data_IF_502243905670
#
_entry.id   IF_502243905670
#
_cell.length_a   1.000
_cell.length_b   1.000
_cell.length_c   1.000
_cell.angle_alpha   90.00
_cell.angle_beta   90.00
_cell.angle_gamma   90.00
#
_symmetry.space_group_name_H-M   'P 1'
#
loop_
_entity.id
_entity.type
_entity.pdbx_description
1 polymer ?
#
# COMPACT_ATOMS: atom_id res chain seq x y z
N UNK A 1 -52.80 16.20 -61.82
CA UNK A 1 -51.39 15.58 -62.02
C UNK A 1 -51.12 15.42 -60.11
N UNK A 2 -50.17 14.49 -60.02
CA UNK A 2 -49.77 13.89 -58.55
C UNK A 2 -48.86 14.53 -58.04
N UNK A 3 -48.70 14.17 -56.49
CA UNK A 3 -48.37 15.20 -55.59
C UNK A 3 -46.80 15.43 -55.26
N UNK A 4 -46.95 16.38 -54.34
CA UNK A 4 -45.81 17.13 -53.44
C UNK A 4 -44.56 15.47 -53.16
N UNK A 5 -43.34 16.14 -53.31
CA UNK A 5 -42.40 15.88 -52.50
C UNK A 5 -42.02 16.90 -51.73
N UNK A 6 -42.14 15.88 -50.33
CA UNK A 6 -41.49 16.63 -49.10
C UNK A 6 -40.06 15.50 -49.10
N UNK A 7 -39.11 16.65 -49.01
CA UNK A 7 -37.53 15.83 -48.94
C UNK A 7 -37.37 15.23 -47.14
N UNK A 8 -37.08 14.41 -46.94
CA UNK A 8 -37.23 13.66 -45.95
C UNK A 8 -36.07 13.52 -45.86
N UNK A 9 -35.10 14.15 -46.34
CA UNK A 9 -33.50 14.17 -46.18
C UNK A 9 -32.99 14.47 -44.57
N UNK A 10 -33.44 13.65 -44.03
CA UNK A 10 -32.49 12.90 -42.76
C UNK A 10 -31.52 14.04 -42.09
N UNK A 11 -31.74 14.67 -40.78
CA UNK A 11 -30.98 15.16 -39.81
C UNK A 11 -29.93 14.06 -38.83
N UNK A 12 -28.73 13.70 -39.89
CA UNK A 12 -27.75 13.22 -39.28
C UNK A 12 -26.48 13.65 -39.01
N UNK A 13 -26.62 15.23 -38.95
CA UNK A 13 -25.32 15.98 -38.75
C UNK A 13 -25.73 16.89 -37.48
N UNK A 14 -26.65 17.18 -36.99
CA UNK A 14 -26.72 17.70 -35.68
C UNK A 14 -26.98 16.87 -34.17
N UNK A 15 -26.50 15.81 -34.28
CA UNK A 15 -25.82 15.25 -32.85
C UNK A 15 -24.80 14.58 -32.82
N UNK A 16 -23.50 14.88 -33.69
CA UNK A 16 -22.39 14.16 -33.60
C UNK A 16 -21.79 15.71 -33.06
N UNK A 17 -22.08 16.87 -33.04
CA UNK A 17 -21.68 18.14 -32.49
C UNK A 17 -21.99 18.02 -31.34
N UNK A 18 -23.05 17.90 -30.49
CA UNK A 18 -24.12 17.85 -29.28
C UNK A 18 -22.70 16.18 -28.41
N UNK A 19 -22.82 15.47 -29.04
CA UNK A 19 -22.27 14.21 -28.54
C UNK A 19 -20.55 14.37 -28.31
N UNK A 20 -20.09 14.83 -29.14
CA UNK A 20 -18.77 15.59 -29.19
C UNK A 20 -18.47 16.78 -28.15
N UNK A 21 -19.21 17.67 -27.97
CA UNK A 21 -19.42 18.36 -27.03
C UNK A 21 -19.38 18.00 -25.84
N UNK A 22 -20.42 17.06 -25.62
CA UNK A 22 -20.60 16.62 -24.02
C UNK A 22 -19.41 15.40 -23.92
N UNK A 23 -19.09 14.88 -24.42
CA UNK A 23 -17.55 14.04 -24.95
C UNK A 23 -16.15 14.69 -24.45
N UNK A 24 -16.08 16.26 -25.01
CA UNK A 24 -14.61 17.33 -24.63
C UNK A 24 -15.46 17.84 -23.03
N UNK A 25 -16.53 18.30 -22.69
CA UNK A 25 -16.43 19.05 -21.61
C UNK A 25 -16.81 18.06 -20.38
N UNK A 26 -17.00 16.83 -20.88
CA UNK A 26 -17.07 15.35 -19.96
C UNK A 26 -15.32 15.38 -20.02
N UNK A 27 -14.33 15.13 -20.79
CA UNK A 27 -12.67 15.01 -20.50
C UNK A 27 -12.19 16.21 -19.52
N UNK A 28 -13.23 17.52 -20.11
CA UNK A 28 -12.52 18.12 -19.41
C UNK A 28 -12.61 18.72 -18.06
N UNK A 29 -13.45 18.64 -17.64
CA UNK A 29 -14.42 18.47 -16.18
C UNK A 29 -13.54 16.79 -15.33
N UNK A 30 -13.09 16.27 -16.19
CA UNK A 30 -12.24 15.31 -15.26
C UNK A 30 -10.92 15.68 -15.15
N UNK A 31 -10.40 16.43 -15.86
CA UNK A 31 -8.96 16.96 -15.57
C UNK A 31 -8.28 17.26 -13.96
N UNK A 32 -9.71 17.72 -13.32
CA UNK A 32 -9.26 19.04 -12.29
C UNK A 32 -9.62 17.88 -10.68
N UNK A 33 -10.42 16.80 -10.96
CA UNK A 33 -10.42 15.40 -10.01
C UNK A 33 -11.49 14.44 -10.58
N UNK A 34 -11.00 13.66 -11.01
CA UNK A 34 -11.60 12.55 -11.83
C UNK A 34 -12.36 11.85 -10.48
N UNK A 35 -11.90 11.86 -9.51
CA UNK A 35 -12.58 11.31 -8.49
C UNK A 35 -13.51 11.67 -7.61
N UNK A 36 -14.03 13.37 -7.59
CA UNK A 36 -14.95 13.77 -6.68
C UNK A 36 -16.40 13.44 -7.45
N UNK A 37 -16.42 13.02 -9.06
CA UNK A 37 -17.88 13.05 -9.45
C UNK A 37 -17.65 11.41 -9.29
N UNK A 38 -16.88 10.38 -8.88
CA UNK A 38 -17.00 9.32 -8.45
C UNK A 38 -17.41 9.29 -7.20
N UNK A 39 -16.89 9.99 -5.77
CA UNK A 39 -17.14 10.05 -4.24
C UNK A 39 -18.51 10.54 -4.25
N UNK A 40 -19.04 11.50 -5.26
CA UNK A 40 -20.38 11.64 -4.93
C UNK A 40 -21.62 10.73 -5.01
N UNK A 41 -21.15 9.52 -6.25
CA UNK A 41 -22.03 8.51 -6.55
C UNK A 41 -22.17 7.37 -5.56
N UNK A 42 -21.34 7.40 -3.95
CA UNK A 42 -21.06 6.43 -3.38
C UNK A 42 -21.61 6.97 -2.16
N UNK A 43 -22.77 6.54 -1.34
CA UNK A 43 -23.41 6.43 -0.05
C UNK A 43 -21.90 6.78 0.65
N UNK A 44 -21.84 8.28 1.28
CA UNK A 44 -20.85 8.31 2.33
C UNK A 44 -19.50 8.56 1.56
N UNK A 45 -19.52 8.90 0.58
CA UNK A 45 -17.77 9.17 -0.16
C UNK A 45 -16.89 10.63 0.52
N UNK A 46 -15.80 10.14 0.72
CA UNK A 46 -14.98 11.33 1.05
C UNK A 46 -14.00 10.98 -0.35
N UNK A 47 -13.43 12.15 -1.39
CA UNK A 47 -12.75 12.20 -2.45
C UNK A 47 -11.59 11.77 -1.83
N UNK A 48 -10.55 11.82 -1.27
CA UNK A 48 -9.15 11.66 -0.71
C UNK A 48 -9.41 10.02 -0.33
N UNK A 49 -10.29 9.57 -0.11
CA UNK A 49 -10.03 8.04 -0.17
C UNK A 49 -9.71 7.19 -1.54
N UNK A 50 -10.53 7.54 -2.56
CA UNK A 50 -10.99 7.25 -3.87
C UNK A 50 -9.96 6.57 -5.23
N UNK A 51 -9.04 7.88 -4.34
CA UNK A 51 -7.60 7.69 -5.66
C UNK A 51 -6.35 7.24 -4.44
N UNK A 52 -6.43 6.52 -4.10
CA UNK A 52 -5.35 5.72 -3.31
C UNK A 52 -6.23 4.64 -2.68
N UNK A 53 -4.87 3.55 -2.54
CA UNK A 53 -5.18 1.91 -2.00
C UNK A 53 -4.28 2.17 -0.52
N UNK A 54 -4.86 2.27 0.51
CA UNK A 54 -3.94 1.78 2.00
C UNK A 54 -3.41 0.67 2.13
N UNK A 55 -2.14 0.63 2.69
CA UNK A 55 -1.59 -0.58 3.14
C UNK A 55 -1.17 -0.38 4.30
N UNK A 56 -0.99 -1.98 4.86
CA UNK A 56 -0.22 -1.68 6.35
C UNK A 56 1.27 -1.69 6.02
N UNK A 57 2.46 -1.30 6.73
CA UNK A 57 4.12 -0.94 6.12
C UNK A 57 4.19 -2.53 6.21
N UNK A 58 5.17 -2.42 5.72
CA UNK A 58 5.62 -3.55 4.89
C UNK A 58 5.23 -4.88 4.18
N UNK A 59 3.86 -4.55 4.54
CA UNK A 59 3.04 -5.16 3.83
C UNK A 59 2.18 -5.22 2.39
N UNK A 60 2.19 -5.84 1.44
CA UNK A 60 1.49 -6.11 -0.52
C UNK A 60 -0.09 -6.70 0.26
N UNK A 61 -0.49 -6.87 1.29
CA UNK A 61 -2.30 -7.89 1.01
C UNK A 61 -2.70 -6.31 1.45
N UNK A 62 -4.10 -6.35 0.07
CA UNK A 62 -5.42 -5.40 0.00
C UNK A 62 -5.77 -5.52 1.62
N UNK A 63 -6.40 -5.07 2.22
CA UNK A 63 -7.16 -5.05 3.54
C UNK A 63 -8.66 -5.48 2.64
N UNK A 64 -9.69 -5.60 3.72
CA UNK A 64 -11.04 -6.32 3.75
C UNK A 64 -11.49 -4.98 2.69
N UNK A 65 -11.93 -3.66 3.80
CA UNK A 65 -12.16 -2.32 3.04
C UNK A 65 -11.26 -1.84 1.98
N UNK A 66 -10.44 -2.25 1.92
CA UNK A 66 -9.93 -1.31 0.68
C UNK A 66 -10.19 -2.34 -1.04
N UNK A 67 -10.28 -3.83 -0.56
CA UNK A 67 -11.03 -4.75 -1.59
C UNK A 67 -12.29 -3.93 -1.99
N UNK A 68 -13.24 -3.61 -0.78
CA UNK A 68 -14.82 -3.22 -1.18
C UNK A 68 -14.56 -1.71 -2.15
N UNK A 69 -13.99 -1.03 -1.83
CA UNK A 69 -13.18 -0.09 -2.31
C UNK A 69 -12.60 0.01 -3.83
N UNK A 70 -12.24 -0.93 -3.92
CA UNK A 70 -11.99 -1.23 -5.14
C UNK A 70 -13.09 -2.43 -6.80
N UNK A 71 -14.00 -3.15 -5.57
CA UNK A 71 -15.25 -3.82 -6.02
C UNK A 71 -15.86 -2.29 -7.00
N UNK A 72 -16.12 -1.19 -5.84
CA UNK A 72 -16.69 0.17 -5.93
C UNK A 72 -16.18 0.64 -7.57
N UNK A 73 -15.16 0.61 -7.62
CA UNK A 73 -13.94 1.37 -8.74
C UNK A 73 -14.33 0.45 -9.99
N UNK A 74 -14.30 -0.82 -10.04
CA UNK A 74 -14.45 -1.68 -11.31
C UNK A 74 -15.37 -1.34 -11.50
N UNK A 75 -17.03 -1.27 -10.60
CA UNK A 75 -17.87 -1.00 -10.94
C UNK A 75 -18.41 0.13 -11.72
N UNK A 76 -17.56 1.17 -11.41
CA UNK A 76 -17.47 2.47 -12.00
C UNK A 76 -16.70 2.43 -13.51
N UNK A 77 -15.74 1.80 -13.65
CA UNK A 77 -15.05 1.60 -14.48
C UNK A 77 -16.11 0.87 -15.91
N UNK A 78 -16.63 -0.12 -15.39
CA UNK A 78 -18.04 -0.66 -16.35
C UNK A 78 -18.57 0.13 -16.69
N UNK A 79 -19.24 1.33 -15.87
CA UNK A 79 -20.08 2.25 -16.52
C UNK A 79 -19.62 3.07 -17.48
N UNK A 80 -18.13 3.38 -17.40
CA UNK A 80 -17.56 4.45 -18.09
C UNK A 80 -16.44 3.62 -18.74
N UNK A 81 -17.02 3.17 -19.88
CA UNK A 81 -15.57 2.65 -20.50
C UNK A 81 -14.82 3.29 -21.24
N UNK A 82 -14.82 4.72 -21.36
CA UNK A 82 -14.06 5.69 -22.14
C UNK A 82 -12.95 6.10 -20.56
N UNK A 83 -13.08 5.36 -19.33
CA UNK A 83 -11.99 5.44 -18.70
C UNK A 83 -11.03 4.42 -18.57
N UNK A 84 -9.85 4.81 -18.22
CA UNK A 84 -7.99 3.82 -17.96
C UNK A 84 -8.00 4.10 -16.65
N UNK A 85 -7.78 3.20 -16.27
CA UNK A 85 -7.13 3.18 -14.27
C UNK A 85 -5.69 3.23 -14.48
N UNK A 86 -4.88 3.83 -14.24
CA UNK A 86 -3.31 3.81 -13.49
C UNK A 86 -3.50 3.79 -12.61
N UNK A 87 -2.58 2.44 -11.81
CA UNK A 87 -2.34 2.15 -10.52
C UNK A 87 -0.58 2.81 -10.17
N UNK A 88 -0.14 2.99 -9.13
CA UNK A 88 1.65 3.39 -8.86
C UNK A 88 1.43 2.99 -7.71
N UNK A 89 2.63 1.81 -7.89
CA UNK A 89 3.13 1.33 -6.35
C UNK A 89 3.53 2.39 -6.15
N UNK A 90 3.49 2.19 -4.20
CA UNK A 90 4.32 2.98 -3.58
C UNK A 90 4.59 2.43 -2.48
N UNK A 91 5.84 3.05 -1.33
CA UNK A 91 6.37 2.56 -0.31
C UNK A 91 6.95 3.96 0.11
N UNK A 92 6.82 3.27 2.13
CA UNK A 92 7.42 5.00 2.73
C UNK A 92 8.81 4.51 3.21
N UNK A 93 9.32 5.42 2.75
CA UNK A 93 11.05 4.70 2.58
C UNK A 93 11.17 5.38 4.50
N UNK A 94 10.44 5.29 5.26
CA UNK A 94 10.47 5.56 6.94
C UNK A 94 9.61 3.79 7.61
N UNK A 95 8.42 4.02 7.23
CA UNK A 95 7.65 2.94 7.99
C UNK A 95 8.12 1.67 7.21
N UNK A 96 7.32 1.41 5.73
CA UNK A 96 7.93 0.46 5.12
C UNK A 96 9.51 -0.26 5.64
N UNK A 97 10.42 0.74 5.56
CA UNK A 97 11.91 0.35 5.96
C UNK A 97 11.93 -0.15 6.93
N UNK A 98 11.29 0.43 8.20
CA UNK A 98 11.35 -0.31 9.55
C UNK A 98 10.65 -1.28 9.93
N UNK A 99 9.33 -1.78 9.16
CA UNK A 99 8.73 -3.11 9.19
C UNK A 99 9.31 -4.16 8.80
N UNK A 100 9.98 -3.84 7.57
CA UNK A 100 10.92 -4.60 6.70
C UNK A 100 12.15 -5.36 7.26
N UNK A 101 12.92 -4.07 7.86
CA UNK A 101 13.73 -4.34 9.30
C UNK A 101 14.09 -5.14 10.21
N UNK A 102 12.20 -4.87 10.91
CA UNK A 102 11.73 -5.63 11.23
C UNK A 102 11.08 -7.26 11.77
N UNK A 103 10.94 -6.89 10.42
CA UNK A 103 10.22 -8.48 10.32
C UNK A 103 11.85 -9.27 9.64
N UNK A 104 12.90 -8.68 8.92
CA UNK A 104 14.00 -9.60 8.69
C UNK A 104 14.93 -10.00 10.05
N UNK A 105 14.70 -9.00 11.44
CA UNK A 105 15.16 -9.64 12.39
C UNK A 105 13.84 -10.39 13.10
N UNK A 106 13.26 -10.82 12.88
CA UNK A 106 11.98 -11.79 13.38
C UNK A 106 12.07 -12.89 12.59
N UNK A 107 12.62 -13.01 11.81
CA UNK A 107 12.86 -14.35 11.09
C UNK A 107 14.03 -14.72 11.45
N UNK A 108 15.55 -14.04 11.45
CA UNK A 108 16.22 -14.63 11.98
C UNK A 108 16.29 -15.14 13.16
N UNK A 109 15.48 -14.46 14.18
CA UNK A 109 15.34 -14.87 14.94
C UNK A 109 14.39 -16.28 15.71
N UNK A 110 13.71 -16.19 15.11
CA UNK A 110 12.45 -17.46 14.66
C UNK A 110 13.82 -19.24 13.74
N UNK A 111 14.39 -18.12 13.44
CA UNK A 111 15.39 -19.29 11.76
C UNK A 111 16.49 -19.96 14.02
N UNK A 112 16.67 -18.87 14.51
CA UNK A 112 17.66 -19.01 15.65
C UNK A 112 17.56 -20.31 16.43
N UNK A 113 15.88 -19.86 17.24
CA UNK A 113 15.02 -20.51 17.88
C UNK A 113 14.15 -21.67 17.13
N UNK A 114 14.70 -21.89 16.05
CA UNK A 114 14.49 -23.26 15.14
C UNK A 114 12.68 -23.44 15.27
N UNK A 115 11.82 -21.96 14.96
CA UNK A 115 10.95 -22.15 14.80
C UNK A 115 10.02 -22.37 13.13
N UNK A 116 9.16 -22.97 12.69
CA UNK A 116 9.37 -22.79 11.39
C UNK A 116 8.31 -22.11 10.56
N UNK A 117 8.99 -21.49 9.82
CA UNK A 117 8.11 -20.38 9.44
C UNK A 117 7.88 -20.73 8.01
N UNK A 118 7.09 -20.39 6.88
CA UNK A 118 6.66 -21.08 5.81
C UNK A 118 7.39 -19.73 4.85
N UNK A 119 7.80 -19.91 3.63
CA UNK A 119 8.02 -18.95 2.83
C UNK A 119 7.27 -18.39 2.31
N UNK A 120 7.24 -16.64 2.94
CA UNK A 120 6.49 -15.82 2.76
C UNK A 120 5.42 -15.25 3.53
N UNK A 121 5.43 -16.18 5.23
CA UNK A 121 4.60 -15.83 5.95
C UNK A 121 5.38 -15.03 6.77
N UNK A 122 4.43 -13.66 7.13
CA UNK A 122 5.04 -12.98 8.55
C UNK A 122 5.28 -13.74 10.10
N UNK A 123 6.36 -13.30 10.34
CA UNK A 123 7.04 -14.12 11.30
C UNK A 123 6.08 -13.11 12.49
N UNK A 124 5.23 -14.01 13.42
CA UNK A 124 4.58 -13.44 14.46
C UNK A 124 5.69 -12.63 15.54
N UNK A 125 4.37 -11.91 16.44
CA UNK A 125 5.21 -11.50 17.79
C UNK A 125 5.90 -12.05 18.47
N UNK A 126 7.15 -11.00 18.75
CA UNK A 126 8.07 -11.61 19.51
C UNK A 126 7.33 -11.99 20.77
N UNK A 127 8.02 -12.85 21.60
CA UNK A 127 7.70 -13.29 22.95
C UNK A 127 8.85 -13.07 23.93
N UNK A 128 9.26 -11.65 24.18
CA UNK A 128 10.31 -10.94 24.54
C UNK A 128 10.61 -11.58 26.56
N UNK A 129 9.44 -12.35 26.70
CA UNK A 129 9.25 -13.22 28.48
C UNK A 129 10.28 -14.52 28.41
N UNK A 130 10.42 -14.88 27.36
CA UNK A 130 11.47 -16.70 26.78
C UNK A 130 12.44 -16.15 27.47
N UNK A 131 13.09 -17.37 28.06
CA UNK A 131 14.42 -17.00 28.02
C UNK A 131 15.63 -17.41 26.76
N UNK A 132 14.98 -18.34 26.29
CA UNK A 132 15.50 -18.84 24.94
C UNK A 132 15.51 -17.53 23.71
N UNK A 133 14.02 -16.48 23.77
CA UNK A 133 14.44 -15.72 23.01
C UNK A 133 15.60 -14.47 23.39
N UNK A 134 15.50 -13.78 25.21
CA UNK A 134 16.15 -12.88 25.74
C UNK A 134 17.73 -13.54 24.94
N UNK A 135 17.77 -15.19 25.31
CA UNK A 135 19.50 -15.71 25.30
C UNK A 135 19.93 -15.30 23.51
N UNK A 136 18.96 -15.64 22.26
CA UNK A 136 18.85 -15.43 21.09
C UNK A 136 19.34 -14.24 21.10
N UNK A 137 18.65 -13.17 21.56
CA UNK A 137 18.48 -11.56 20.92
C UNK A 137 19.56 -10.51 21.45
N UNK A 138 20.82 -11.34 22.84
CA UNK A 138 21.59 -10.99 23.19
C UNK A 138 22.84 -11.60 22.21
N UNK A 139 22.62 -12.96 21.82
CA UNK A 139 23.55 -13.57 20.72
C UNK A 139 23.48 -12.71 19.60
N UNK A 140 22.47 -12.86 18.73
CA UNK A 140 22.41 -11.68 18.05
C UNK A 140 22.58 -10.56 17.60
N UNK A 141 22.55 -9.48 19.10
CA UNK A 141 23.18 -8.44 19.42
C UNK A 141 25.15 -8.50 19.46
N UNK A 142 25.36 -9.58 20.29
CA UNK A 142 26.87 -9.20 20.78
C UNK A 142 27.38 -10.07 19.06
N UNK A 143 26.95 -10.71 18.20
CA UNK A 143 27.30 -10.46 16.49
C UNK A 143 27.47 -9.48 15.56
N UNK A 144 26.52 -8.36 16.09
CA UNK A 144 26.22 -7.77 14.83
C UNK A 144 27.01 -6.31 16.07
N UNK A 145 27.49 -5.78 17.40
CA UNK A 145 27.80 -4.94 17.31
C UNK A 145 28.79 -5.23 18.71
N UNK A 146 28.67 -5.94 19.50
CA UNK A 146 30.00 -6.30 20.48
C UNK A 146 29.73 -6.56 21.80
N UNK A 147 30.30 -7.10 22.60
CA UNK A 147 30.07 -7.32 24.16
C UNK A 147 30.30 -6.01 24.82
N UNK A 148 30.62 -4.92 24.85
CA UNK A 148 30.65 -3.95 24.99
C UNK A 148 29.34 -3.10 24.80
N UNK A 149 29.21 -3.02 24.16
CA UNK A 149 27.68 -2.83 23.61
C UNK A 149 26.27 -3.51 24.23
N UNK A 150 26.18 -4.54 24.14
CA UNK A 150 25.48 -5.32 25.19
C UNK A 150 25.83 -4.91 26.69
N UNK A 151 26.82 -4.74 27.29
CA UNK A 151 26.98 -4.31 28.68
C UNK A 151 26.66 -2.53 28.89
N UNK A 152 26.53 -1.97 28.15
CA UNK A 152 26.32 -0.75 27.97
C UNK A 152 24.66 -0.42 27.81
N UNK A 153 24.35 -1.43 27.22
CA UNK A 153 22.38 -1.07 27.53
C UNK A 153 21.90 -1.84 28.63
N UNK A 154 22.20 -2.92 29.10
CA UNK A 154 22.13 -3.35 30.05
C UNK A 154 22.31 -2.85 31.44
N UNK A 155 23.51 -1.63 31.76
CA UNK A 155 23.23 -0.70 32.30
C UNK A 155 22.47 0.27 32.34
N UNK A 156 22.13 0.75 31.13
CA UNK A 156 21.21 1.65 30.77
C UNK A 156 19.78 1.22 31.18
N UNK A 157 19.01 0.05 31.14
CA UNK A 157 17.82 -0.60 30.90
C UNK A 157 17.97 -0.38 32.87
N UNK A 158 18.71 -1.68 33.37
CA UNK A 158 18.75 -1.41 34.73
C UNK A 158 18.53 0.16 35.59
N UNK A 159 19.63 1.41 34.72
CA UNK A 159 19.20 2.68 35.47
C UNK A 159 17.32 2.73 35.01
N UNK A 160 16.70 3.05 33.78
CA UNK A 160 15.09 3.06 33.59
C UNK A 160 14.62 2.33 34.58
N UNK A 161 15.13 1.09 34.55
CA UNK A 161 13.97 0.29 35.44
C UNK A 161 14.38 0.67 37.30
N UNK A 162 15.04 1.61 37.10
CA UNK A 162 15.18 1.94 38.80
C UNK A 162 14.59 3.24 39.13
N UNK A 163 14.14 4.26 37.78
CA UNK A 163 13.82 5.41 37.29
C UNK A 163 12.49 5.20 37.28
N UNK A 164 11.92 4.09 36.80
CA UNK A 164 10.37 4.04 36.30
C UNK A 164 9.52 2.82 37.67
N UNK A 165 10.54 2.68 37.93
CA UNK A 165 9.89 1.72 39.54
C UNK A 165 9.08 0.73 39.32
N UNK A 166 9.08 0.05 37.92
CA UNK A 166 8.37 -0.80 37.24
C UNK A 166 10.02 -1.61 36.36
N UNK A 167 10.38 -3.15 36.99
CA UNK A 167 10.94 -4.09 36.04
C UNK A 167 9.91 -4.62 35.83
N UNK A 168 10.26 -4.87 34.13
CA UNK A 168 9.75 -5.33 32.76
C UNK A 168 11.03 -6.65 32.47
N UNK A 169 10.78 -7.94 32.82
CA UNK A 169 11.35 -8.84 32.26
C UNK A 169 12.14 -8.88 31.19
N UNK A 170 11.17 -8.55 30.48
CA UNK A 170 11.27 -8.62 28.38
C UNK A 170 12.04 -6.85 28.25
N UNK A 171 12.06 -5.73 29.20
CA UNK A 171 12.88 -4.79 28.77
C UNK A 171 14.37 -4.67 27.86
N UNK A 172 14.91 -5.58 28.57
CA UNK A 172 16.07 -5.59 28.14
C UNK A 172 16.05 -6.51 26.39
N UNK A 173 15.43 -7.49 26.50
CA UNK A 173 15.46 -8.14 25.30
C UNK A 173 14.56 -6.90 24.03
N UNK A 174 13.51 -6.36 24.48
CA UNK A 174 12.76 -5.01 23.40
C UNK A 174 14.11 -4.37 23.46
N UNK A 175 14.70 -3.56 24.28
CA UNK A 175 15.80 -2.64 23.44
C UNK A 175 16.72 -3.50 22.57
N UNK A 176 17.35 -4.05 22.89
CA UNK A 176 18.26 -4.99 21.54
C UNK A 176 17.56 -5.17 20.64
N UNK A 177 16.37 -6.09 20.64
CA UNK A 177 15.55 -6.14 19.50
C UNK A 177 15.42 -4.78 18.52
N UNK A 178 14.99 -3.92 19.42
CA UNK A 178 14.96 -2.56 18.60
C UNK A 178 16.10 -1.89 17.86
N UNK A 179 17.29 -2.02 18.80
CA UNK A 179 18.40 -1.81 18.26
C UNK A 179 19.05 -3.08 16.93
N UNK A 180 18.74 -3.73 17.07
CA UNK A 180 19.01 -4.85 15.84
C UNK A 180 17.92 -4.27 14.81
N UNK A 181 16.90 -3.71 14.75
CA UNK A 181 16.14 -3.76 13.52
C UNK A 181 16.85 -2.13 13.19
N UNK A 182 17.19 -0.99 13.93
CA UNK A 182 17.44 0.05 13.46
C UNK A 182 18.85 -0.01 12.78
N UNK A 183 19.43 -1.21 13.03
CA UNK A 183 20.97 -1.60 11.88
C UNK A 183 20.57 -2.72 11.05
N UNK A 184 19.40 -2.68 10.89
CA UNK A 184 19.20 -4.12 10.32
C UNK A 184 19.07 -3.52 8.53
N UNK A 185 20.30 -4.23 7.96
CA UNK A 185 20.60 -3.70 6.52
C UNK A 185 19.33 -4.07 5.41
N UNK A 186 18.39 -3.24 4.71
CA UNK A 186 17.21 -3.49 3.72
C UNK A 186 17.94 -2.64 2.79
N UNK A 187 17.97 -3.24 1.43
CA UNK A 187 18.53 -2.42 0.15
C UNK A 187 17.47 -1.75 0.02
N UNK A 188 17.37 -0.81 -0.96
CA UNK A 188 16.31 0.32 -1.38
C UNK A 188 15.33 -0.50 -2.60
N UNK A 189 15.87 -1.57 -2.96
CA UNK A 189 15.31 -2.12 -4.15
C UNK A 189 14.23 -3.53 -3.22
N UNK A 190 14.26 -3.57 -2.09
CA UNK A 190 12.99 -4.12 -1.55
C UNK A 190 11.97 -2.91 -1.28
N UNK A 191 12.19 -2.38 -0.96
CA UNK A 191 11.34 -0.84 -0.73
C UNK A 191 10.97 -1.36 -2.06
N UNK A 192 11.19 -0.83 -3.41
CA UNK A 192 10.68 -0.88 -4.85
C UNK A 192 9.73 -2.02 -5.08
N UNK A 193 10.14 -3.10 -4.76
CA UNK A 193 9.67 -4.55 -5.04
C UNK A 193 8.48 -4.65 -4.19
N UNK A 194 8.71 -4.00 -2.56
CA UNK A 194 7.14 -3.90 -2.16
C UNK A 194 5.98 -2.79 -2.85
N UNK A 195 6.67 -1.62 -3.48
CA UNK A 195 5.47 -1.03 -3.85
C UNK A 195 4.95 -1.77 -5.25
N UNK A 196 5.89 -2.49 -6.24
CA UNK A 196 5.57 -3.29 -7.14
C UNK A 196 4.40 -4.23 -6.45
N UNK A 197 4.98 -5.06 -5.95
CA UNK A 197 3.43 -5.99 -5.20
C UNK A 197 2.53 -5.42 -5.03
N UNK A 198 2.16 -4.07 -4.19
CA UNK A 198 1.19 -3.40 -3.67
C UNK A 198 0.41 -3.49 -5.29
N UNK A 199 1.25 -2.93 -6.11
CA UNK A 199 0.38 -2.05 -7.13
C UNK A 199 -0.10 -3.47 -8.35
N UNK A 200 0.87 -4.35 -8.30
CA UNK A 200 0.26 -5.94 -8.43
C UNK A 200 -1.21 -6.56 -7.91
N UNK A 201 -1.07 -6.51 -6.55
CA UNK A 201 -2.48 -6.60 -5.62
C UNK A 201 -3.79 -5.94 -5.85
N UNK A 202 -3.38 -4.38 -6.21
CA UNK A 202 -4.64 -3.65 -6.60
C UNK A 202 -5.18 -4.22 -8.20
N UNK A 203 -4.12 -4.80 -8.90
CA UNK A 203 -4.49 -4.73 -9.88
C UNK A 203 -5.48 -6.58 -9.89
N UNK A 204 -4.95 -7.60 -9.22
CA UNK A 204 -5.54 -8.28 -9.31
C UNK A 204 -6.65 -8.54 -8.40
N UNK A 205 -6.79 -7.28 -7.20
CA UNK A 205 -8.34 -7.49 -6.21
C UNK A 205 -9.21 -6.79 -7.23
N UNK A 206 -9.03 -5.48 -8.10
CA UNK A 206 -9.58 -4.87 -9.39
C UNK A 206 -10.43 -6.43 -10.32
N UNK A 207 -9.56 -6.99 -10.65
CA UNK A 207 -9.93 -7.97 -11.65
C UNK A 207 -10.71 -9.17 -11.09
N UNK A 208 -10.62 -9.70 -9.83
CA UNK A 208 -11.18 -10.57 -8.70
C UNK A 208 -12.67 -9.88 -8.18
N UNK A 209 -12.38 -8.45 -8.24
CA UNK A 209 -13.92 -7.80 -7.97
C UNK A 209 -14.42 -7.98 -9.33
N UNK A 210 -14.36 -7.46 -10.38
CA UNK A 210 -14.66 -7.89 -11.77
C UNK A 210 -13.82 -7.69 -12.95
N UNK A 211 -13.31 -8.36 -13.89
CA UNK A 211 -12.62 -8.27 -15.28
C UNK A 211 -12.85 -7.20 -15.46
N UNK A 212 -11.70 -6.55 -15.47
CA UNK A 212 -11.21 -5.08 -16.40
C UNK A 212 -10.37 -5.15 -18.03
N UNK A 213 -10.73 -5.13 -19.33
CA UNK A 213 -9.65 -5.27 -20.41
C UNK A 213 -8.84 -4.47 -19.99
N UNK A 214 -7.16 -5.66 -20.43
CA UNK A 214 -5.66 -4.81 -20.07
C UNK A 214 -5.57 -3.56 -20.29
N UNK A 215 -5.82 -3.47 -21.40
CA UNK A 215 -5.90 -1.75 -21.81
C UNK A 215 -6.28 -0.82 -21.22
N UNK A 216 -7.45 -1.17 -20.62
CA UNK A 216 -8.02 -0.21 -19.61
C UNK A 216 -7.53 -0.16 -18.10
N UNK A 217 -6.40 -1.22 -17.83
CA UNK A 217 -5.65 -1.08 -16.56
C UNK A 217 -3.85 -0.98 -16.34
N UNK A 218 -3.49 0.22 -16.42
CA UNK A 218 -2.10 0.60 -16.37
C UNK A 218 -1.34 0.69 -15.42
N UNK A 219 -0.02 0.41 -15.25
CA UNK A 219 0.88 0.32 -14.19
C UNK A 219 1.69 1.51 -14.62
N UNK A 220 2.06 2.57 -13.60
CA UNK A 220 2.99 3.72 -13.55
C UNK A 220 4.56 2.98 -12.70
N UNK A 221 6.01 2.82 -13.27
CA UNK A 221 6.94 2.82 -12.16
C UNK A 221 6.58 3.20 -10.83
N UNK A 222 6.99 2.42 -9.99
CA UNK A 222 6.73 2.62 -8.34
C UNK A 222 7.52 3.10 -7.91
N UNK A 223 7.44 3.99 -6.68
CA UNK A 223 8.57 5.59 -6.53
C UNK A 223 7.50 5.57 -4.50
N UNK A 224 8.70 6.15 -4.26
CA UNK A 224 8.90 6.65 -2.90
C UNK A 224 7.44 7.83 -2.73
N UNK A 225 6.73 7.69 -1.47
CA UNK A 225 6.01 8.30 -0.95
C UNK A 225 6.44 10.19 -0.59
N UNK A 226 5.55 10.89 -1.52
CA UNK A 226 6.50 12.44 -1.30
C UNK A 226 6.26 13.04 0.20
N UNK A 227 4.96 12.67 0.89
CA UNK A 227 4.61 13.00 2.27
C UNK A 227 4.90 11.56 3.08
N UNK A 228 5.88 11.57 3.81
CA UNK A 228 6.13 10.41 4.40
C UNK A 228 6.21 10.96 6.27
N UNK A 229 5.17 10.34 6.67
CA UNK A 229 4.68 10.58 8.13
C UNK A 229 4.04 9.46 8.52
N UNK A 230 3.27 10.19 9.89
CA UNK A 230 2.29 8.96 10.27
C UNK A 230 0.69 9.07 9.40
N UNK A 231 0.78 9.26 8.20
CA UNK A 231 -0.41 8.82 7.57
C UNK A 231 -0.40 7.50 7.07
N UNK A 232 -1.53 7.02 6.25
CA UNK A 232 -1.30 5.47 5.68
C UNK A 232 -0.32 5.30 4.77
N UNK A 233 0.62 4.44 4.72
CA UNK A 233 1.26 3.61 3.42
C UNK A 233 -0.10 3.28 2.21
N UNK A 234 0.08 3.96 1.15
CA UNK A 234 -0.69 4.01 0.09
C UNK A 234 -0.24 3.83 -1.41
N UNK A 235 -1.01 3.01 -2.05
CA UNK A 235 -0.60 3.26 -3.82
C UNK A 235 -1.48 4.10 -4.50
N UNK A 236 -1.24 4.94 -5.27
CA UNK A 236 -1.86 5.81 -5.95
C UNK A 236 -2.83 5.18 -6.92
N UNK A 237 -3.82 5.66 -7.55
CA UNK A 237 -4.75 5.37 -7.94
C UNK A 237 -5.32 6.89 -9.00
N UNK A 238 -5.20 6.90 -10.41
CA UNK A 238 -4.96 8.01 -11.36
C UNK A 238 -6.20 7.55 -12.63
N UNK A 239 -7.48 8.54 -12.98
CA UNK A 239 -8.32 8.19 -13.86
C UNK A 239 -7.38 8.80 -14.93
N UNK A 240 -7.55 8.22 -16.50
CA UNK A 240 -7.45 8.92 -17.61
C UNK A 240 -7.95 8.25 -18.50
N UNK A 241 -7.93 9.32 -19.84
CA UNK A 241 -9.04 9.20 -20.52
C UNK A 241 -8.54 7.69 -21.63
N UNK A 242 -9.14 6.81 -21.73
CA UNK A 242 -9.14 5.82 -22.51
C UNK A 242 -8.89 6.15 -24.01
N UNK A 243 -8.17 5.20 -24.73
CA UNK A 243 -7.92 5.26 -26.19
C UNK A 243 -9.16 4.92 -26.93
#
# INVERSE_FOLDING_TARGET
>A
GLPVHGDLNSPEFSYSGLIWKAFTNLLTKLVTSPFRILGALLPGGNEEAMNRVDFAAGKAAVSPPEKEKLRQLAGILEKRPQLRLVVQGRYSPTQDLKELRSMSVRLALDKRLKIPVEPGEDPGPVDFTSSATRDALADMFKERFDRKALSAIKDETKVAAKKSGTEDPGSLAKELFARLVDSEPVPDAELVRLADARAQAVVAALNEAKPIPPERLASKASAAMAQDGDGPVSAALSLEAGQ
#
